data_IF_860203281487
#
_entry.id   IF_860203281487
#
_cell.length_a   1.000
_cell.length_b   1.000
_cell.length_c   1.000
_cell.angle_alpha   90.00
_cell.angle_beta   90.00
_cell.angle_gamma   90.00
#
_symmetry.space_group_name_H-M   'P 1'
#
loop_
_entity.id
_entity.type
_entity.pdbx_description
1 polymer ?
#
# COMPACT_ATOMS: atom_id res chain seq x y z
N UNK A 1 -1.40 20.48 -4.64
CA UNK A 1 -0.92 19.44 -4.28
C UNK A 1 -1.23 18.20 -3.88
N UNK A 2 -1.02 17.30 -5.34
CA UNK A 2 -1.68 16.01 -5.09
C UNK A 2 -1.41 15.19 -3.64
N UNK A 3 -2.20 14.71 -3.08
CA UNK A 3 -1.88 13.84 -2.01
C UNK A 3 -2.99 12.42 -1.74
N UNK A 4 -2.32 11.43 -0.90
CA UNK A 4 -3.31 10.27 -0.93
C UNK A 4 -3.21 9.92 0.88
N UNK A 5 -4.55 9.29 1.08
CA UNK A 5 -4.61 8.82 1.71
C UNK A 5 -4.39 7.64 2.10
N UNK A 6 -2.97 7.09 2.77
CA UNK A 6 -2.72 5.75 2.80
C UNK A 6 -3.74 5.11 4.10
N UNK A 7 -4.08 3.98 3.96
CA UNK A 7 -4.85 3.10 5.13
C UNK A 7 -3.92 1.82 4.63
N UNK A 8 -3.62 0.84 6.07
CA UNK A 8 -3.30 -0.22 6.06
C UNK A 8 -4.39 -1.42 6.25
N UNK A 9 -4.32 -2.49 5.76
CA UNK A 9 -5.26 -3.47 5.65
C UNK A 9 -5.61 -3.72 7.16
N UNK A 10 -3.80 -4.27 8.09
CA UNK A 10 -4.31 -4.17 9.21
C UNK A 10 -4.49 -3.05 10.69
N UNK A 11 -5.86 -2.45 10.03
CA UNK A 11 -6.42 -0.84 10.94
C UNK A 11 -5.97 -0.71 12.20
N UNK A 12 -5.84 -2.08 12.66
CA UNK A 12 -5.61 -2.21 14.41
C UNK A 12 -4.12 -1.44 14.76
N UNK A 13 -3.02 -2.11 14.06
CA UNK A 13 -1.97 -2.00 14.23
C UNK A 13 -1.09 -1.66 13.16
N UNK A 14 -1.23 -0.61 12.19
CA UNK A 14 -0.83 0.02 11.24
C UNK A 14 -0.53 1.93 11.70
N UNK A 15 0.90 2.37 11.35
CA UNK A 15 0.88 3.38 11.44
C UNK A 15 0.82 4.41 9.83
N UNK A 16 -0.21 4.64 9.41
CA UNK A 16 -0.45 4.78 8.75
C UNK A 16 -0.85 6.35 8.30
N UNK A 17 -1.97 7.01 7.03
CA UNK A 17 -2.06 8.39 7.75
C UNK A 17 -2.89 8.98 8.72
N UNK A 18 -3.30 7.91 9.04
CA UNK A 18 -3.67 8.41 10.05
C UNK A 18 -3.32 9.04 11.64
N UNK A 19 -1.87 8.63 11.38
CA UNK A 19 -0.81 8.57 12.32
C UNK A 19 0.18 9.89 11.93
N UNK A 20 0.47 9.82 10.25
CA UNK A 20 1.55 10.79 9.50
C UNK A 20 1.02 11.37 8.74
N UNK A 21 -0.81 11.64 8.73
CA UNK A 21 -1.14 12.59 8.13
C UNK A 21 -0.88 12.37 5.97
N UNK A 22 -1.22 12.73 5.56
CA UNK A 22 -1.09 12.74 3.88
C UNK A 22 0.05 12.55 3.26
N UNK A 23 0.57 11.21 2.26
CA UNK A 23 1.52 10.98 1.50
C UNK A 23 1.38 11.87 -0.16
N UNK A 24 2.61 12.90 -0.01
CA UNK A 24 2.93 13.71 -1.29
C UNK A 24 3.00 12.76 -2.19
N UNK A 25 2.12 13.04 -3.64
CA UNK A 25 2.28 12.41 -4.74
C UNK A 25 3.54 11.79 -5.11
N UNK A 26 4.67 12.81 -5.40
CA UNK A 26 5.55 12.46 -5.63
C UNK A 26 6.98 11.31 -5.16
N UNK A 27 6.33 11.15 -3.58
CA UNK A 27 6.81 10.12 -3.03
C UNK A 27 6.22 8.58 -2.91
N UNK A 28 4.88 8.53 -4.51
CA UNK A 28 4.79 7.48 -4.18
C UNK A 28 5.61 7.12 -5.66
N UNK A 29 6.48 5.57 -5.37
CA UNK A 29 6.81 4.62 -6.00
C UNK A 29 6.09 4.13 -7.61
N UNK A 30 5.32 3.20 -7.25
CA UNK A 30 4.23 2.24 -7.98
C UNK A 30 3.49 1.65 -7.17
N UNK A 31 2.48 0.64 -7.28
CA UNK A 31 1.14 -0.29 -7.30
C UNK A 31 2.05 -1.42 -7.41
N UNK A 32 1.50 -2.46 -6.23
CA UNK A 32 1.89 -3.58 -5.96
C UNK A 32 0.69 -4.47 -7.07
N UNK A 33 1.90 -5.53 -7.97
CA UNK A 33 0.49 -6.46 -8.83
C UNK A 33 1.00 -7.63 -9.04
N UNK A 34 2.10 -8.06 -7.98
CA UNK A 34 2.66 -9.72 -8.41
C UNK A 34 2.29 -10.01 -7.14
N UNK A 35 2.02 -11.12 -5.85
CA UNK A 35 2.45 -12.02 -5.22
C UNK A 35 3.40 -12.93 -4.95
N UNK A 36 4.48 -12.79 -5.14
CA UNK A 36 5.97 -13.80 -5.79
C UNK A 36 6.04 -14.98 -4.65
N UNK A 37 5.67 -15.05 -3.60
CA UNK A 37 6.11 -15.80 -2.00
C UNK A 37 4.75 -16.30 -1.46
N UNK A 38 4.66 -17.57 -0.93
CA UNK A 38 5.15 -18.62 -1.03
C UNK A 38 5.34 -19.14 -2.47
N UNK A 39 5.76 -19.66 -3.23
CA UNK A 39 5.93 -20.17 -4.50
C UNK A 39 4.61 -21.02 -5.05
N UNK A 40 4.10 -21.38 -3.81
CA UNK A 40 2.66 -22.26 -4.27
C UNK A 40 1.38 -21.25 -4.01
N UNK A 41 1.69 -20.15 -3.43
CA UNK A 41 0.57 -18.84 -3.62
C UNK A 41 1.33 -18.06 -4.45
N UNK A 42 1.89 -18.06 -5.49
CA UNK A 42 2.40 -17.31 -6.71
C UNK A 42 0.92 -16.69 -7.06
N UNK A 43 0.91 -15.60 -7.58
CA UNK A 43 -0.60 -15.02 -8.13
C UNK A 43 -0.18 -13.40 -8.60
N UNK A 44 -1.16 -12.91 -9.44
CA UNK A 44 -0.98 -11.69 -10.09
C UNK A 44 -2.61 -11.40 -9.35
N UNK A 45 -2.44 -9.91 -8.78
CA UNK A 45 -2.96 -8.82 -8.01
C UNK A 45 -4.27 -8.42 -8.90
N UNK A 46 -5.10 -8.64 -8.94
CA UNK A 46 -6.46 -8.59 -10.09
C UNK A 46 -6.86 -7.02 -9.40
N UNK A 47 -7.20 -6.21 -10.16
CA UNK A 47 -8.13 -5.20 -10.27
C UNK A 47 -9.58 -5.28 -9.93
#
# INVERSE_FOLDING_TARGET
>A
QDNYLMLGDNRNNSDDSRVWGFLPRDLMIGKAVLIYWPLDRIRIIKN
#
